data_IF_560553766431
#
_entry.id   IF_560553766431
#
_cell.length_a   1.000
_cell.length_b   1.000
_cell.length_c   1.000
_cell.angle_alpha   90.00
_cell.angle_beta   90.00
_cell.angle_gamma   90.00
#
_symmetry.space_group_name_H-M   'P 1'
#
loop_
_entity.id
_entity.type
_entity.pdbx_description
1 polymer ?
#
# COMPACT_ATOMS: atom_id res chain seq x y z
N UNK A 1 -28.97 38.41 51.60
CA UNK A 1 -28.37 36.83 51.20
C UNK A 1 -28.49 36.25 49.60
N UNK A 2 -29.28 35.91 49.41
CA UNK A 2 -29.96 35.64 47.84
C UNK A 2 -29.24 36.24 46.67
N UNK A 3 -29.89 37.43 46.80
CA UNK A 3 -28.80 38.44 45.82
C UNK A 3 -27.29 37.83 45.91
N UNK A 4 -26.70 37.85 46.77
CA UNK A 4 -25.39 37.41 47.25
C UNK A 4 -24.92 36.32 46.56
N UNK A 5 -25.77 35.19 46.98
CA UNK A 5 -25.77 33.88 46.80
C UNK A 5 -25.57 33.97 44.92
N UNK A 6 -26.72 34.33 44.44
CA UNK A 6 -26.96 34.09 42.77
C UNK A 6 -25.78 35.05 42.53
N UNK A 7 -24.89 35.93 43.01
CA UNK A 7 -24.00 36.52 42.50
C UNK A 7 -22.41 35.39 42.48
N UNK A 8 -22.21 35.26 43.44
CA UNK A 8 -21.30 34.32 43.87
C UNK A 8 -21.33 33.15 43.26
N UNK A 9 -22.74 32.03 42.25
CA UNK A 9 -22.58 31.06 41.36
C UNK A 9 -22.80 31.85 39.96
N UNK A 10 -22.85 32.98 39.69
CA UNK A 10 -22.73 33.64 38.68
C UNK A 10 -21.06 33.93 38.12
N UNK A 11 -20.16 33.98 38.88
CA UNK A 11 -19.07 34.35 38.95
C UNK A 11 -18.51 32.83 39.25
N UNK A 12 -18.51 32.23 39.96
CA UNK A 12 -18.21 30.98 39.67
C UNK A 12 -18.64 30.01 38.55
N UNK A 13 -19.05 30.15 37.52
CA UNK A 13 -19.77 29.39 36.35
C UNK A 13 -19.17 30.07 35.33
N UNK A 14 -18.59 31.37 35.22
CA UNK A 14 -17.71 32.26 34.82
C UNK A 14 -16.29 32.22 34.89
N UNK A 15 -16.06 31.99 35.82
CA UNK A 15 -14.17 31.37 36.02
C UNK A 15 -14.22 30.27 35.60
N UNK A 16 -14.94 29.54 35.80
CA UNK A 16 -14.90 27.92 35.84
C UNK A 16 -14.84 27.80 33.73
N UNK A 17 -15.12 28.71 33.25
CA UNK A 17 -15.73 28.58 31.57
C UNK A 17 -13.94 29.32 31.27
N UNK A 18 -13.14 30.20 31.92
CA UNK A 18 -12.45 30.83 31.87
C UNK A 18 -10.99 29.91 31.94
N UNK A 19 -11.48 28.68 32.75
CA UNK A 19 -10.63 27.46 33.10
C UNK A 19 -10.72 26.49 31.64
N UNK A 20 -11.92 26.07 31.63
CA UNK A 20 -12.32 25.25 30.19
C UNK A 20 -11.65 26.44 28.71
N UNK A 21 -11.94 27.25 28.50
CA UNK A 21 -11.48 27.95 27.71
C UNK A 21 -10.15 28.35 27.81
N UNK A 22 -9.11 28.25 28.67
CA UNK A 22 -7.54 28.47 29.04
C UNK A 22 -7.40 30.01 28.85
N UNK A 23 -8.05 30.80 29.14
CA UNK A 23 -8.28 32.38 29.13
C UNK A 23 -6.89 32.39 30.58
N UNK A 24 -7.31 32.05 31.42
CA UNK A 24 -6.08 32.08 32.94
C UNK A 24 -4.67 31.87 32.13
N UNK A 25 -4.66 31.68 30.68
CA UNK A 25 -2.91 31.47 30.77
C UNK A 25 -2.23 32.52 29.54
N UNK A 26 -3.19 33.24 29.05
CA UNK A 26 -2.79 34.76 28.33
C UNK A 26 -2.75 36.20 29.55
N UNK A 27 -1.82 36.49 29.13
CA UNK A 27 -1.53 37.52 30.03
C UNK A 27 -2.46 38.55 30.17
N UNK A 28 -3.24 39.17 30.57
CA UNK A 28 -4.38 40.08 31.17
C UNK A 28 -3.97 41.25 30.67
N UNK A 29 -4.05 41.55 29.47
CA UNK A 29 -3.10 43.25 28.62
C UNK A 29 -3.88 44.41 28.97
N UNK A 30 -3.87 45.29 30.05
CA UNK A 30 -4.23 46.53 30.10
C UNK A 30 -6.14 46.26 30.64
N UNK A 31 -5.59 46.39 32.44
CA UNK A 31 -6.92 47.27 32.55
C UNK A 31 -8.31 46.92 32.74
N UNK A 32 -9.20 45.80 31.60
CA UNK A 32 -9.78 44.99 32.13
C UNK A 32 -9.97 44.59 33.25
N UNK A 33 -10.80 45.51 34.38
CA UNK A 33 -11.14 44.54 35.54
C UNK A 33 -11.74 43.41 35.12
N UNK A 34 -12.16 42.64 35.89
CA UNK A 34 -12.72 41.56 36.16
C UNK A 34 -14.07 42.27 36.31
N UNK A 35 -15.15 41.80 35.47
CA UNK A 35 -16.12 42.50 35.46
C UNK A 35 -17.20 41.49 36.03
N UNK A 36 -16.96 41.75 37.92
CA UNK A 36 -17.71 41.12 38.17
C UNK A 36 -19.50 41.70 38.45
N UNK A 37 -20.24 40.36 38.35
CA UNK A 37 -21.81 40.29 38.41
C UNK A 37 -22.40 41.51 39.46
N UNK A 38 -21.58 41.94 40.27
CA UNK A 38 -22.16 43.47 41.13
C UNK A 38 -21.87 44.29 40.86
N UNK A 39 -20.97 44.96 39.89
CA UNK A 39 -20.50 45.97 39.12
C UNK A 39 -21.01 46.42 38.19
N UNK A 40 -21.16 46.12 37.03
CA UNK A 40 -21.70 46.45 36.06
C UNK A 40 -22.34 44.64 35.32
N UNK A 41 -23.93 44.64 35.63
CA UNK A 41 -24.70 42.96 35.16
C UNK A 41 -24.47 43.20 33.75
N UNK A 42 -24.63 43.99 32.63
CA UNK A 42 -24.70 44.19 31.37
C UNK A 42 -23.53 43.78 30.67
N UNK A 43 -21.97 44.05 30.89
CA UNK A 43 -20.98 44.23 30.59
C UNK A 43 -20.73 42.92 31.11
N UNK A 44 -21.12 42.46 32.39
CA UNK A 44 -20.66 40.51 32.85
C UNK A 44 -21.41 39.56 32.08
N UNK A 45 -22.56 39.59 30.92
CA UNK A 45 -23.38 39.16 30.63
C UNK A 45 -23.29 39.12 29.31
N UNK A 46 -23.00 40.19 28.54
CA UNK A 46 -22.31 40.28 27.35
C UNK A 46 -21.07 39.22 27.19
N UNK A 47 -20.25 39.65 28.28
CA UNK A 47 -18.72 38.56 28.17
C UNK A 47 -19.19 37.09 28.15
N UNK A 48 -19.76 36.47 29.62
CA UNK A 48 -20.23 35.55 29.88
C UNK A 48 -21.02 35.10 28.32
N UNK A 49 -21.64 35.80 27.42
CA UNK A 49 -22.31 35.31 26.51
C UNK A 49 -21.14 35.16 25.36
N UNK A 50 -20.24 35.74 25.44
CA UNK A 50 -19.00 36.06 24.18
C UNK A 50 -18.26 34.52 24.71
N UNK A 51 -17.93 33.96 25.71
CA UNK A 51 -17.04 33.21 26.29
C UNK A 51 -18.19 31.84 25.83
N UNK A 52 -19.50 31.85 25.98
CA UNK A 52 -20.35 30.66 25.55
C UNK A 52 -20.12 30.52 24.32
N UNK A 53 -20.48 31.61 23.58
CA UNK A 53 -20.39 31.19 21.88
C UNK A 53 -18.80 30.99 21.45
N UNK A 54 -17.79 31.14 22.44
CA UNK A 54 -16.71 30.55 21.87
C UNK A 54 -16.51 29.06 22.43
N UNK A 55 -16.83 28.79 23.35
CA UNK A 55 -17.50 27.29 23.77
C UNK A 55 -18.07 26.64 22.80
N UNK A 56 -19.06 27.19 22.63
CA UNK A 56 -19.96 26.46 21.54
C UNK A 56 -19.35 26.01 20.06
N UNK A 57 -18.03 27.08 19.43
CA UNK A 57 -17.42 26.90 19.01
C UNK A 57 -16.44 26.27 19.23
N UNK A 58 -15.80 25.59 19.83
CA UNK A 58 -14.60 24.90 20.66
C UNK A 58 -15.63 23.54 20.13
N UNK A 59 -16.39 23.50 21.02
CA UNK A 59 -16.92 21.84 20.45
C UNK A 59 -17.42 21.49 19.07
N UNK A 60 -18.10 22.70 18.51
CA UNK A 60 -18.25 22.19 16.48
C UNK A 60 -17.16 22.11 15.78
N UNK A 61 -15.73 22.65 16.50
CA UNK A 61 -14.29 22.21 15.53
C UNK A 61 -14.13 21.10 16.35
N UNK A 62 -14.35 20.60 17.65
CA UNK A 62 -13.91 19.69 18.41
C UNK A 62 -14.39 17.91 17.27
N UNK A 63 -16.00 18.15 17.38
CA UNK A 63 -16.67 17.20 16.64
C UNK A 63 -16.59 17.18 14.90
N UNK A 64 -15.79 17.68 14.68
CA UNK A 64 -15.81 17.69 12.95
C UNK A 64 -13.74 17.18 13.46
N UNK A 65 -13.17 18.18 14.00
CA UNK A 65 -11.98 16.88 14.07
C UNK A 65 -11.71 15.63 14.41
N UNK A 66 -12.95 15.00 15.44
CA UNK A 66 -12.79 13.56 15.64
C UNK A 66 -13.40 13.39 14.40
N UNK A 67 -14.71 13.21 13.74
CA UNK A 67 -15.04 13.10 12.61
C UNK A 67 -13.82 12.73 11.56
N UNK A 68 -13.12 13.51 11.23
CA UNK A 68 -11.82 13.66 10.64
C UNK A 68 -10.65 12.96 10.91
N UNK A 69 -11.09 12.88 12.01
CA UNK A 69 -9.37 11.66 12.61
C UNK A 69 -9.97 10.47 12.36
N UNK A 70 -11.16 9.95 12.79
CA UNK A 70 -12.23 8.86 12.54
C UNK A 70 -12.16 8.61 11.32
N UNK A 71 -12.30 9.23 9.92
CA UNK A 71 -12.81 8.57 8.81
C UNK A 71 -11.59 8.36 8.18
N UNK A 72 -10.52 9.06 8.52
CA UNK A 72 -9.06 8.65 8.47
C UNK A 72 -8.30 7.41 9.23
N UNK A 73 -8.48 7.32 10.07
CA UNK A 73 -8.30 5.61 10.42
C UNK A 73 -9.41 5.14 9.66
N UNK A 74 -10.37 5.09 9.54
CA UNK A 74 -11.30 4.13 8.97
C UNK A 74 -10.84 3.39 7.55
N UNK A 75 -11.01 4.56 7.20
CA UNK A 75 -10.27 4.51 5.39
C UNK A 75 -8.41 3.83 5.47
N UNK A 76 -7.92 4.25 6.17
CA UNK A 76 -6.60 3.68 6.51
C UNK A 76 -6.11 2.06 6.88
N UNK A 77 -7.35 1.63 7.85
CA UNK A 77 -7.94 0.33 8.04
C UNK A 77 -8.52 -0.19 6.96
N UNK A 78 -9.39 0.12 6.27
CA UNK A 78 -9.90 -0.49 5.00
C UNK A 78 -8.38 -0.53 3.87
N UNK A 79 -7.66 0.32 3.55
CA UNK A 79 -6.55 0.36 2.83
C UNK A 79 -5.60 -1.16 3.34
N UNK A 80 -5.19 -1.13 4.49
CA UNK A 80 -4.89 -2.15 5.03
C UNK A 80 -5.25 -3.49 4.73
N UNK A 81 -6.76 -3.61 5.01
CA UNK A 81 -7.47 -4.83 5.32
C UNK A 81 -7.17 -5.36 3.37
N UNK A 82 -7.46 -4.45 2.55
CA UNK A 82 -7.49 -4.54 1.37
C UNK A 82 -5.65 -5.22 0.96
N UNK A 83 -4.56 -4.51 1.30
CA UNK A 83 -3.67 -5.34 1.36
C UNK A 83 -3.34 -6.63 1.90
N UNK A 84 -3.81 -6.96 3.02
CA UNK A 84 -4.13 -8.04 3.87
C UNK A 84 -4.37 -9.15 2.76
N UNK A 85 -5.43 -8.84 2.25
CA UNK A 85 -6.36 -9.53 1.54
C UNK A 85 -5.57 -9.80 -0.03
N UNK A 86 -4.30 -9.13 -0.52
CA UNK A 86 -3.68 -9.39 -1.46
C UNK A 86 -2.52 -10.49 -1.17
N UNK A 87 -1.87 -9.95 0.02
CA UNK A 87 -0.83 -10.74 0.01
C UNK A 87 -1.17 -12.01 0.79
N UNK A 88 -2.39 -12.24 0.81
CA UNK A 88 -3.05 -13.65 1.12
C UNK A 88 -2.87 -14.52 0.14
N UNK A 89 -3.64 -13.50 -1.19
CA UNK A 89 -3.96 -14.32 -2.48
C UNK A 89 -2.91 -14.85 -3.10
N UNK A 90 -1.55 -13.78 -2.74
CA UNK A 90 -0.30 -13.90 -3.26
C UNK A 90 0.45 -15.14 -2.50
N UNK A 91 0.19 -15.39 -1.41
CA UNK A 91 0.87 -16.60 -0.87
C UNK A 91 -0.11 -17.76 -1.31
N UNK A 92 -1.47 -17.55 -1.07
CA UNK A 92 -1.88 -19.10 -1.63
C UNK A 92 -1.27 -19.44 -2.73
N UNK A 93 -1.01 -18.69 -4.38
CA UNK A 93 -0.46 -18.44 -5.01
C UNK A 93 0.88 -19.00 -5.20
N UNK A 94 1.29 -18.90 -4.25
CA UNK A 94 3.42 -19.31 -4.07
C UNK A 94 3.32 -20.54 -3.38
N UNK A 95 1.95 -21.02 -2.34
CA UNK A 95 1.77 -22.47 -1.51
C UNK A 95 1.52 -23.64 -3.27
N UNK A 96 0.17 -22.75 -4.05
CA UNK A 96 0.14 -23.84 -5.30
C UNK A 96 0.79 -23.99 -6.22
N UNK A 97 1.74 -23.04 -6.83
CA UNK A 97 3.27 -23.07 -6.83
C UNK A 97 4.40 -24.06 -6.76
N UNK A 98 4.21 -23.86 -5.42
CA UNK A 98 5.77 -24.97 -4.82
C UNK A 98 5.02 -26.22 -4.81
N UNK A 99 3.80 -26.53 -4.49
CA UNK A 99 3.07 -27.71 -4.36
C UNK A 99 3.19 -28.35 -6.36
N UNK A 100 2.98 -28.12 -6.77
CA UNK A 100 3.22 -27.97 -8.33
C UNK A 100 4.90 -28.10 -8.86
N UNK A 101 5.58 -27.42 -8.17
CA UNK A 101 6.64 -28.33 -8.21
C UNK A 101 7.61 -29.19 -7.55
N UNK A 102 6.87 -29.57 -6.50
CA UNK A 102 7.63 -30.66 -5.40
C UNK A 102 7.09 -31.95 -6.23
N UNK A 103 5.33 -31.87 -6.86
CA UNK A 103 4.88 -33.12 -7.52
C UNK A 103 5.36 -33.61 -8.53
N UNK A 104 6.36 -32.70 -9.42
CA UNK A 104 7.28 -32.50 -10.50
C UNK A 104 8.50 -33.25 -10.43
N UNK A 105 9.31 -32.58 -9.60
CA UNK A 105 10.33 -32.85 -8.76
C UNK A 105 10.45 -34.73 -8.16
N UNK A 106 9.06 -34.87 -7.81
CA UNK A 106 9.06 -36.66 -7.52
C UNK A 106 8.49 -37.35 -8.39
N UNK A 107 7.64 -36.53 -9.87
CA UNK A 107 7.75 -37.41 -10.91
C UNK A 107 9.21 -37.40 -11.60
N UNK A 108 10.29 -36.31 -11.98
CA UNK A 108 11.43 -36.71 -12.34
C UNK A 108 12.23 -37.73 -11.52
N UNK A 109 12.15 -37.43 -10.43
CA UNK A 109 13.04 -38.96 -9.69
C UNK A 109 12.71 -39.80 -10.02
N UNK A 110 11.09 -40.38 -9.74
CA UNK A 110 10.30 -41.74 -10.56
C UNK A 110 11.22 -42.07 -11.74
N UNK A 111 10.88 -41.40 -12.47
CA UNK A 111 11.31 -41.57 -14.45
C UNK A 111 13.12 -41.49 -14.07
N UNK A 112 13.53 -41.10 -13.57
CA UNK A 112 15.17 -41.01 -13.44
C UNK A 112 15.23 -42.46 -12.94
N UNK A 113 15.13 -42.46 -12.03
CA UNK A 113 14.93 -43.75 -11.19
C UNK A 113 15.12 -45.42 -12.35
N UNK A 114 13.79 -44.98 -12.67
CA UNK A 114 13.26 -46.15 -13.42
C UNK A 114 14.57 -46.24 -14.86
N UNK A 115 14.67 -45.16 -15.07
CA UNK A 115 16.05 -45.00 -16.71
C UNK A 115 17.26 -45.51 -15.58
N UNK A 116 17.82 -44.81 -14.59
CA UNK A 116 19.03 -45.78 -14.06
C UNK A 116 18.48 -47.54 -14.09
N UNK A 117 17.31 -47.73 -13.89
CA UNK A 117 17.16 -49.50 -13.66
C UNK A 117 16.98 -50.46 -14.86
N UNK A 118 16.35 -49.41 -16.14
CA UNK A 118 16.45 -49.75 -17.22
C UNK A 118 18.07 -49.57 -18.36
N UNK A 119 19.23 -48.94 -17.74
CA UNK A 119 20.35 -48.89 -18.17
C UNK A 119 20.81 -50.08 -17.24
N UNK A 120 21.27 -50.20 -16.34
CA UNK A 120 21.80 -51.38 -15.40
C UNK A 120 21.50 -52.57 -16.07
N UNK A 121 19.82 -52.74 -16.41
CA UNK A 121 19.57 -54.19 -17.33
C UNK A 121 20.08 -54.33 -18.74
N UNK A 122 20.12 -53.37 -19.06
CA UNK A 122 20.89 -53.00 -20.42
C UNK A 122 22.74 -53.33 -20.60
N UNK A 123 23.34 -52.80 -19.51
CA UNK A 123 24.57 -53.00 -19.23
C UNK A 123 24.79 -54.37 -18.69
N UNK A 124 24.02 -55.03 -18.00
CA UNK A 124 24.23 -56.84 -17.93
C UNK A 124 23.73 -57.71 -18.83
N UNK A 125 22.97 -56.74 -19.59
CA UNK A 125 23.15 -57.88 -21.28
C UNK A 125 23.94 -57.41 -22.40
N UNK A 126 24.94 -55.91 -22.00
CA UNK A 126 25.92 -55.99 -22.75
C UNK A 126 26.80 -57.15 -22.35
N UNK A 127 27.32 -57.17 -20.95
CA UNK A 127 27.86 -57.91 -20.22
C UNK A 127 28.16 -59.45 -20.68
N UNK A 128 27.47 -59.89 -20.74
CA UNK A 128 26.50 -61.68 -21.26
C UNK A 128 26.74 -61.31 -21.87
N UNK A 129 26.65 -60.53 -23.14
CA UNK A 129 26.71 -60.48 -24.96
C UNK A 129 28.41 -60.71 -25.09
N UNK A 130 28.60 -59.90 -24.30
CA UNK A 130 30.35 -59.75 -24.75
C UNK A 130 31.30 -60.91 -23.78
N UNK A 131 30.66 -61.76 -23.33
CA UNK A 131 31.03 -63.02 -22.69
C UNK A 131 30.93 -63.86 -23.34
N UNK A 132 29.34 -64.11 -24.08
CA UNK A 132 29.16 -64.82 -25.06
C UNK A 132 29.52 -64.88 -26.32
N UNK A 133 30.12 -63.78 -26.75
CA UNK A 133 30.95 -63.26 -27.66
C UNK A 133 32.54 -63.72 -27.46
N UNK A 134 32.80 -63.34 -26.44
CA UNK A 134 34.34 -63.63 -26.35
C UNK A 134 34.50 -65.42 -26.05
N UNK A 135 33.01 -66.03 -25.96
CA UNK A 135 33.16 -67.80 -25.16
C UNK A 135 33.24 -68.34 -26.76
N UNK A 136 32.61 -67.52 -27.87
CA UNK A 136 32.35 -68.12 -29.09
C UNK A 136 33.82 -68.31 -29.99
N UNK A 137 34.67 -67.35 -29.50
CA UNK A 137 36.29 -67.53 -30.15
C UNK A 137 36.75 -68.67 -30.45
N UNK A 138 36.21 -70.05 -29.79
CA UNK A 138 36.78 -71.18 -30.14
C UNK A 138 36.22 -71.48 -31.55
N UNK A 139 37.30 -71.94 -32.48
CA UNK A 139 36.75 -72.14 -34.35
C UNK A 139 36.63 -73.82 -34.23
N UNK A 140 35.45 -73.29 -35.26
CA UNK A 140 35.39 -75.31 -34.98
C UNK A 140 33.44 -74.96 -35.68
N UNK A 141 33.64 -74.68 -37.22
CA UNK A 141 32.21 -76.08 -38.14
C UNK A 141 30.91 -75.53 -37.58
N UNK A 142 30.39 -74.45 -38.79
CA UNK A 142 29.01 -74.42 -39.16
C UNK A 142 28.78 -73.50 -40.22
N UNK A 143 29.18 -73.36 -40.82
CA UNK A 143 29.16 -72.06 -41.51
C UNK A 143 27.91 -72.05 -42.78
N UNK A 144 26.83 -73.15 -42.70
CA UNK A 144 25.73 -73.60 -43.51
C UNK A 144 24.35 -72.72 -42.76
N UNK A 145 24.33 -73.11 -41.43
CA UNK A 145 23.48 -72.43 -40.31
C UNK A 145 23.57 -70.78 -39.70
N UNK A 146 24.77 -70.70 -39.55
CA UNK A 146 25.32 -69.41 -39.20
C UNK A 146 24.99 -68.62 -39.84
N UNK A 147 25.45 -68.56 -41.50
CA UNK A 147 24.82 -67.62 -42.55
C UNK A 147 23.44 -67.64 -42.13
N UNK A 148 22.30 -68.27 -41.92
CA UNK A 148 21.49 -68.06 -41.95
C UNK A 148 20.78 -67.40 -40.69
N UNK A 149 21.52 -68.42 -39.39
CA UNK A 149 21.45 -67.17 -38.18
C UNK A 149 21.57 -66.23 -38.16
N UNK A 150 22.58 -65.45 -38.45
CA UNK A 150 23.14 -63.95 -39.35
C UNK A 150 22.24 -63.29 -39.38
N UNK A 151 21.49 -63.72 -40.79
CA UNK A 151 20.57 -63.28 -41.78
C UNK A 151 19.28 -62.91 -40.95
N UNK A 152 18.67 -63.29 -40.17
CA UNK A 152 17.88 -63.39 -39.03
C UNK A 152 18.31 -62.65 -38.36
N UNK A 153 19.90 -62.86 -37.08
CA UNK A 153 19.70 -61.51 -36.31
C UNK A 153 20.02 -59.71 -37.22
N UNK A 154 20.04 -59.58 -38.62
CA UNK A 154 20.22 -58.53 -39.13
C UNK A 154 18.76 -57.87 -39.53
N UNK A 155 17.98 -58.99 -39.38
CA UNK A 155 16.51 -58.56 -40.01
C UNK A 155 15.81 -58.23 -38.41
N UNK A 156 16.26 -58.90 -37.65
CA UNK A 156 15.92 -58.19 -36.01
C UNK A 156 16.70 -57.03 -35.93
N UNK A 157 17.98 -56.71 -35.75
CA UNK A 157 18.52 -55.94 -35.91
C UNK A 157 18.28 -54.55 -36.40
N UNK A 158 17.85 -54.74 -37.95
CA UNK A 158 17.22 -53.71 -38.97
C UNK A 158 15.60 -53.19 -38.28
N UNK A 159 14.40 -54.47 -37.86
CA UNK A 159 13.53 -53.93 -37.57
C UNK A 159 13.74 -53.25 -35.77
N UNK A 160 14.65 -54.06 -35.00
CA UNK A 160 14.81 -52.66 -33.89
C UNK A 160 15.21 -51.48 -34.00
N UNK A 161 16.01 -51.08 -35.14
CA UNK A 161 16.40 -49.75 -35.62
C UNK A 161 15.54 -49.07 -35.95
N UNK A 162 14.45 -49.44 -36.83
CA UNK A 162 13.36 -48.97 -37.59
C UNK A 162 12.54 -48.31 -36.47
N UNK A 163 12.24 -49.85 -35.27
CA UNK A 163 11.20 -49.09 -33.92
C UNK A 163 11.81 -47.88 -33.28
N UNK A 164 13.22 -48.21 -33.15
CA UNK A 164 14.28 -46.83 -32.04
C UNK A 164 14.01 -45.87 -32.54
N UNK A 165 14.27 -45.73 -34.48
CA UNK A 165 13.84 -44.34 -35.12
C UNK A 165 12.64 -43.55 -35.06
N UNK A 166 11.50 -44.51 -34.78
CA UNK A 166 9.84 -44.06 -35.20
C UNK A 166 10.13 -43.37 -33.58
N UNK A 167 10.26 -43.78 -32.51
CA UNK A 167 10.23 -43.67 -30.68
C UNK A 167 11.26 -42.56 -31.16
N UNK A 168 12.80 -41.99 -31.74
CA UNK A 168 13.00 -41.15 -31.65
C UNK A 168 12.42 -39.92 -32.62
N UNK A 169 11.64 -40.06 -33.27
CA UNK A 169 10.89 -39.16 -34.31
C UNK A 169 9.78 -38.52 -33.43
N UNK A 170 8.94 -39.69 -32.70
CA UNK A 170 7.91 -39.32 -31.94
C UNK A 170 8.40 -38.30 -30.94
N UNK A 171 9.61 -38.74 -29.81
CA UNK A 171 9.96 -37.88 -28.97
C UNK A 171 10.56 -36.40 -29.48
N UNK A 172 11.32 -36.33 -30.26
CA UNK A 172 11.41 -34.88 -31.21
C UNK A 172 9.81 -34.41 -31.28
N UNK A 173 9.02 -34.50 -32.29
CA UNK A 173 7.82 -34.00 -32.00
C UNK A 173 7.24 -33.30 -31.01
N UNK A 174 7.08 -34.40 -29.75
CA UNK A 174 7.05 -34.14 -28.35
C UNK A 174 7.56 -33.12 -27.72
N UNK A 175 8.69 -32.96 -27.63
CA UNK A 175 9.74 -31.95 -27.33
C UNK A 175 9.47 -30.57 -28.23
N UNK A 176 9.34 -30.38 -29.52
CA UNK A 176 8.99 -29.28 -30.31
C UNK A 176 7.59 -29.01 -29.42
N UNK A 177 7.07 -29.82 -29.69
CA UNK A 177 5.03 -29.42 -29.15
C UNK A 177 5.41 -28.66 -27.88
N UNK A 178 6.54 -29.26 -27.01
CA UNK A 178 6.09 -28.98 -25.63
C UNK A 178 6.63 -27.42 -25.46
N UNK A 179 8.42 -27.11 -26.48
CA UNK A 179 8.93 -25.91 -26.67
C UNK A 179 8.34 -24.66 -27.27
N UNK A 180 7.11 -24.96 -28.05
CA UNK A 180 5.83 -24.14 -28.94
C UNK A 180 5.07 -23.66 -27.77
N UNK A 181 4.90 -24.82 -26.68
CA UNK A 181 3.56 -24.60 -25.87
C UNK A 181 4.17 -23.63 -24.92
N UNK A 182 5.57 -23.94 -24.29
CA UNK A 182 6.40 -23.54 -23.07
C UNK A 182 6.56 -21.75 -23.56
N UNK A 183 6.76 -21.59 -24.96
CA UNK A 183 7.39 -20.23 -25.50
C UNK A 183 6.31 -19.60 -25.96
N UNK A 184 4.94 -19.87 -26.31
CA UNK A 184 3.77 -19.40 -25.92
C UNK A 184 3.52 -18.75 -24.51
N UNK A 185 3.32 -20.16 -23.67
CA UNK A 185 3.55 -19.09 -22.31
C UNK A 185 4.23 -18.19 -21.82
N UNK A 186 5.10 -18.08 -22.46
CA UNK A 186 6.53 -17.06 -21.89
C UNK A 186 6.12 -15.85 -22.03
N UNK A 187 5.51 -15.88 -23.34
CA UNK A 187 5.15 -14.73 -24.43
C UNK A 187 4.28 -13.99 -23.78
N UNK A 188 3.08 -14.91 -22.93
CA UNK A 188 2.25 -14.31 -22.46
C UNK A 188 2.17 -14.00 -21.48
N UNK A 189 3.34 -14.79 -20.53
CA UNK A 189 4.22 -13.62 -19.25
C UNK A 189 4.67 -12.68 -19.29
N UNK A 190 5.27 -12.27 -20.07
CA UNK A 190 5.85 -11.45 -20.33
C UNK A 190 4.81 -10.17 -21.22
N UNK A 191 4.00 -10.48 -21.72
CA UNK A 191 2.87 -9.22 -22.07
C UNK A 191 2.00 -9.15 -20.93
N UNK A 192 1.76 -10.02 -19.72
CA UNK A 192 1.33 -9.65 -18.50
C UNK A 192 2.15 -8.85 -17.82
N UNK A 193 3.61 -9.14 -17.40
CA UNK A 193 4.97 -8.31 -16.35
C UNK A 193 4.85 -6.91 -16.79
N UNK A 194 4.71 -6.76 -18.68
CA UNK A 194 4.45 -5.19 -19.17
C UNK A 194 3.62 -4.45 -18.95
N UNK A 195 2.35 -5.03 -18.64
CA UNK A 195 1.25 -4.48 -18.15
C UNK A 195 0.97 -4.41 -16.68
N UNK A 196 1.36 -4.98 -15.85
CA UNK A 196 1.43 -4.79 -14.99
C UNK A 196 2.66 -3.42 -14.35
N UNK A 197 3.84 -3.60 -15.21
CA UNK A 197 5.11 -2.38 -14.79
C UNK A 197 4.49 -1.31 -15.23
N UNK A 198 3.94 -1.22 -16.18
CA UNK A 198 3.18 -0.45 -16.83
C UNK A 198 2.22 0.36 -15.77
N UNK A 199 1.11 -0.35 -15.40
CA UNK A 199 -0.11 0.18 -14.29
C UNK A 199 0.81 0.40 -12.96
N UNK A 200 1.69 0.28 -12.50
CA UNK A 200 2.18 0.55 -11.32
C UNK A 200 3.28 1.99 -11.50
N UNK A 201 3.88 2.13 -12.92
CA UNK A 201 4.60 3.60 -13.17
C UNK A 201 3.40 4.26 -13.26
N UNK A 202 2.30 4.14 -14.06
CA UNK A 202 1.10 5.11 -14.14
C UNK A 202 0.48 5.51 -12.93
N UNK A 203 0.25 4.65 -12.01
CA UNK A 203 -0.22 5.00 -10.50
C UNK A 203 0.47 5.68 -9.98
N UNK A 204 2.33 5.27 -9.88
CA UNK A 204 3.32 6.35 -9.16
C UNK A 204 3.27 7.73 -9.80
N UNK A 205 3.00 8.00 -10.92
CA UNK A 205 3.75 9.08 -11.52
C UNK A 205 1.73 9.79 -11.08
N UNK A 206 0.56 9.52 -11.10
CA UNK A 206 -0.19 10.08 -10.79
C UNK A 206 -0.16 10.08 -9.03
N UNK A 207 -0.03 9.54 -8.10
CA UNK A 207 0.18 10.09 -7.03
C UNK A 207 1.56 11.13 -6.83
N UNK A 208 2.66 11.09 -7.86
CA UNK A 208 3.37 12.33 -7.38
C UNK A 208 2.71 13.53 -8.04
N UNK A 209 2.03 13.18 -9.31
CA UNK A 209 1.41 14.67 -9.30
C UNK A 209 0.23 15.18 -8.55
N UNK A 210 -0.98 14.23 -7.77
CA UNK A 210 -1.27 15.05 -6.47
C UNK A 210 -0.38 15.25 -5.65
N UNK A 211 0.56 14.77 -4.96
CA UNK A 211 1.38 15.07 -3.80
C UNK A 211 2.09 16.52 -4.64
N UNK A 212 1.75 16.99 -6.03
CA UNK A 212 2.82 18.10 -6.10
C UNK A 212 1.66 19.52 -6.48
N UNK A 213 0.55 18.98 -6.93
CA UNK A 213 -0.89 19.96 -6.76
C UNK A 213 -1.27 19.92 -5.67
N UNK A 214 -1.09 19.21 -4.60
CA UNK A 214 -1.30 19.42 -2.90
C UNK A 214 -0.35 20.79 -2.24
N UNK A 215 0.92 20.27 -2.54
CA UNK A 215 2.13 21.30 -2.48
C UNK A 215 1.85 22.82 -2.97
N UNK A 216 0.88 22.94 -4.01
CA UNK A 216 1.33 23.95 -4.57
C UNK A 216 -0.17 24.67 -4.08
N UNK A 217 -1.45 23.65 -3.58
CA UNK A 217 -2.44 24.28 -3.10
C UNK A 217 -2.31 24.62 -2.18
N UNK A 218 -1.22 24.37 -0.95
CA UNK A 218 -0.62 24.86 0.26
C UNK A 218 0.08 25.89 -0.11
N UNK A 219 1.21 26.17 -0.82
CA UNK A 219 1.94 27.47 -0.85
C UNK A 219 0.80 28.18 -1.67
N UNK A 220 0.02 28.33 -2.21
CA UNK A 220 -1.19 29.48 -2.55
C UNK A 220 -2.05 30.11 -1.32
N UNK A 221 -2.66 29.11 -0.59
CA UNK A 221 -3.21 29.62 0.37
C UNK A 221 -2.56 29.97 1.74
N UNK A 222 -1.40 29.52 1.80
CA UNK A 222 -0.06 30.08 2.41
C UNK A 222 0.19 31.89 2.30
N UNK A 223 0.48 31.81 0.80
CA UNK A 223 0.40 33.49 0.54
C UNK A 223 -1.22 33.95 0.96
N UNK A 224 -1.91 33.74 0.41
CA UNK A 224 -3.17 34.25 0.24
C UNK A 224 -3.30 34.66 2.17
N UNK A 225 -3.10 33.74 2.87
CA UNK A 225 -3.08 34.17 4.34
C UNK A 225 -2.46 35.14 4.78
N UNK A 226 -0.50 34.76 4.26
CA UNK A 226 -0.27 36.33 4.37
C UNK A 226 -0.65 37.76 3.98
N UNK A 227 -0.81 37.47 2.64
CA UNK A 227 -1.55 38.85 2.14
C UNK A 227 -3.08 39.03 3.22
N UNK A 228 -3.86 38.46 3.32
CA UNK A 228 -4.91 38.84 4.27
C UNK A 228 -4.82 39.30 5.71
N UNK A 229 -3.71 38.47 6.48
CA UNK A 229 -2.89 39.15 7.54
C UNK A 229 -2.32 40.64 7.21
N UNK A 230 -1.86 40.80 6.17
CA UNK A 230 -0.60 42.23 6.25
C UNK A 230 -2.55 43.61 5.73
N UNK A 231 -3.03 42.67 5.06
CA UNK A 231 -4.45 43.73 5.07
C UNK A 231 -5.35 44.03 6.32
N UNK A 232 -5.34 42.78 6.94
CA UNK A 232 -6.45 42.70 8.58
C UNK A 232 -4.96 43.77 9.93
N UNK A 233 -3.56 43.61 9.26
CA UNK A 233 -2.78 44.65 10.30
C UNK A 233 -3.41 46.15 9.57
N UNK A 234 -2.82 46.45 8.27
CA UNK A 234 -3.50 47.56 8.09
C UNK A 234 -4.60 48.71 8.50
N UNK A 235 -5.80 47.70 8.29
CA UNK A 235 -6.87 48.15 8.74
C UNK A 235 -7.04 48.18 10.09
N UNK A 236 -5.90 47.26 11.13
CA UNK A 236 -6.01 47.97 12.39
C UNK A 236 -5.70 49.03 12.79
N UNK A 237 -4.12 49.02 12.09
CA UNK A 237 -3.58 50.82 12.17
C UNK A 237 -4.45 51.74 12.19
N UNK A 238 -5.60 51.54 10.80
CA UNK A 238 -6.43 52.67 10.32
C UNK A 238 -7.27 52.70 11.34
N UNK A 239 -8.25 51.54 12.18
CA UNK A 239 -9.21 51.84 12.98
C UNK A 239 -8.32 52.71 14.05
N UNK A 240 -7.25 51.85 14.65
CA UNK A 240 -6.27 52.54 15.60
C UNK A 240 -6.47 54.45 15.63
N UNK A 241 -5.57 54.79 14.15
CA UNK A 241 -5.63 55.91 14.07
C UNK A 241 -7.13 56.81 13.80
N UNK A 242 -8.08 56.17 13.38
CA UNK A 242 -9.76 56.42 13.79
C UNK A 242 -10.32 57.18 14.97
N UNK A 243 -9.55 55.98 15.76
CA UNK A 243 -9.87 55.81 17.89
C UNK A 243 -9.38 57.34 17.95
N UNK A 244 -7.85 57.60 17.86
CA UNK A 244 -6.79 58.35 17.94
C UNK A 244 -7.91 59.64 17.65
N UNK A 245 -8.57 60.31 16.46
CA UNK A 245 -9.41 61.16 15.80
C UNK A 245 -10.30 61.09 16.34
N UNK A 246 -10.86 60.28 17.17
CA UNK A 246 -12.33 60.46 17.71
C UNK A 246 -12.61 61.06 18.75
N UNK A 247 -11.30 60.55 19.36
CA UNK A 247 -11.07 61.11 21.11
C UNK A 247 -10.06 62.48 21.50
N UNK A 248 -9.22 62.64 20.33
CA UNK A 248 -9.16 64.05 19.99
C UNK A 248 -10.17 65.28 19.91
N UNK A 249 -11.53 64.88 19.00
CA UNK A 249 -12.49 65.23 18.71
C UNK A 249 -13.51 65.49 19.67
N UNK A 250 -13.66 64.37 20.86
CA UNK A 250 -14.09 64.40 21.96
C UNK A 250 -13.63 65.29 22.78
N UNK A 251 -12.29 65.81 23.01
CA UNK A 251 -11.55 66.68 24.11
C UNK A 251 -11.79 67.97 23.53
N UNK A 252 -12.32 68.24 22.44
CA UNK A 252 -12.65 70.08 21.84
C UNK A 252 -14.34 69.81 22.03
N UNK A 253 -15.09 69.10 22.40
CA UNK A 253 -16.13 69.11 22.21
C UNK A 253 -16.61 69.75 23.85
N UNK A 254 -15.47 69.50 24.66
CA UNK A 254 -16.31 69.94 26.31
C UNK A 254 -15.62 70.74 26.98
N UNK A 255 -15.06 71.98 25.88
CA UNK A 255 -15.14 73.06 26.64
C UNK A 255 -16.19 73.89 27.20
N UNK A 256 -16.33 73.81 28.53
CA UNK A 256 -17.23 74.88 28.73
C UNK A 256 -17.47 76.22 28.88
N UNK A 257 -18.64 76.51 28.13
CA UNK A 257 -19.16 78.05 27.98
C UNK A 257 -18.99 78.45 29.02
N UNK A 258 -18.53 79.67 29.29
CA UNK A 258 -18.47 80.73 30.39
C UNK A 258 -19.18 81.64 30.01
#
# INVERSE_FOLDING_TARGET
>A
DQLTERNTLLLTIYQYMDKILGVDKTPKKGGQAETKPFTNFSVFHDNLITRLKALSQIQLDFDKRCKEAEARFTEKLGDMRKQLDHRWKQIDKFESSVKTYAETKAGWRRKFSAKEGELEVIKATNTDVAAQLASQKCPGQNDGMEVRALSVHATNAECRLINAQNQLVAAEEKMTAMNQKNTSADSKWEVRVKEYESRVKAAEERVKRERQGSKERVAELENNLKSLQRQFELAQKRNQQLNEVIDNNKVASSSPVQ
#
